data_IF_747107750130
#
_entry.id   IF_747107750130
#
_cell.length_a   1.000
_cell.length_b   1.000
_cell.length_c   1.000
_cell.angle_alpha   90.00
_cell.angle_beta   90.00
_cell.angle_gamma   90.00
#
_symmetry.space_group_name_H-M   'P 1'
#
loop_
_entity.id
_entity.type
_entity.pdbx_description
1 polymer ?
#
# COMPACT_ATOMS: atom_id res chain seq x y z
N UNK A 1 23.58 7.05 28.94
CA UNK A 1 23.39 6.98 27.40
C UNK A 1 21.94 6.67 27.51
N UNK A 2 21.53 7.76 26.78
CA UNK A 2 19.48 7.62 26.73
C UNK A 2 19.29 6.85 25.89
N UNK A 3 18.24 6.01 25.89
CA UNK A 3 17.61 5.55 25.14
C UNK A 3 16.40 6.12 24.49
N UNK A 4 16.89 6.52 23.25
CA UNK A 4 15.73 6.85 22.48
C UNK A 4 14.39 5.99 21.90
N UNK A 5 13.30 6.29 22.80
CA UNK A 5 11.92 5.43 22.49
C UNK A 5 11.23 5.82 21.46
N UNK A 6 11.22 4.72 20.48
CA UNK A 6 10.27 4.94 20.06
C UNK A 6 8.87 5.72 19.97
N UNK A 7 8.82 6.81 19.32
CA UNK A 7 7.42 7.38 19.52
C UNK A 7 6.47 6.33 18.31
N UNK A 8 5.46 5.57 19.36
CA UNK A 8 4.35 5.00 18.87
C UNK A 8 3.98 6.04 17.38
N UNK A 9 3.29 5.29 16.13
CA UNK A 9 2.79 5.97 14.90
C UNK A 9 1.82 6.01 15.36
N UNK A 10 0.78 7.46 14.52
CA UNK A 10 -0.10 7.50 15.84
C UNK A 10 -1.54 7.21 14.33
N UNK A 11 -2.86 7.05 14.87
CA UNK A 11 -4.26 6.29 14.33
C UNK A 11 -4.00 6.17 12.57
N UNK A 12 -4.05 5.60 11.87
CA UNK A 12 -4.29 5.75 10.62
C UNK A 12 -5.60 6.50 10.00
N UNK A 13 -5.13 7.16 9.05
CA UNK A 13 -5.95 7.86 8.61
C UNK A 13 -7.52 6.98 7.94
N UNK A 14 -8.49 7.55 8.14
CA UNK A 14 -9.64 6.84 7.95
C UNK A 14 -10.00 7.86 6.44
N UNK A 15 -11.03 7.04 5.50
CA UNK A 15 -11.73 7.64 4.48
C UNK A 15 -13.04 8.17 5.01
N UNK A 16 -13.68 9.26 4.49
CA UNK A 16 -15.28 9.60 4.89
C UNK A 16 -16.14 8.34 5.48
N UNK A 17 -16.08 7.22 5.15
CA UNK A 17 -17.06 6.33 5.67
C UNK A 17 -16.47 5.44 6.83
N UNK A 18 -15.96 6.14 7.72
CA UNK A 18 -14.72 5.56 8.94
C UNK A 18 -14.25 4.29 8.59
N UNK A 19 -13.90 3.59 7.38
CA UNK A 19 -13.52 2.68 7.43
C UNK A 19 -11.63 3.36 6.91
N UNK A 20 -10.99 2.12 7.42
CA UNK A 20 -8.94 3.02 6.93
C UNK A 20 -9.34 3.35 5.61
N UNK A 21 -8.39 4.05 5.23
CA UNK A 21 -7.84 4.63 3.99
C UNK A 21 -7.01 3.42 3.19
N UNK A 22 -7.67 2.97 2.61
CA UNK A 22 -6.98 1.75 1.70
C UNK A 22 -6.59 2.24 0.40
N UNK A 23 -5.87 3.35 0.30
CA UNK A 23 -4.62 3.79 -0.34
C UNK A 23 -3.40 2.62 0.31
N UNK A 24 -3.74 1.51 0.89
CA UNK A 24 -2.89 0.59 1.07
C UNK A 24 -3.05 -0.68 0.23
N UNK A 25 -1.69 -1.19 0.45
CA UNK A 25 -1.06 -2.39 -0.53
C UNK A 25 -2.25 -3.80 -0.53
N UNK A 26 -2.59 -3.95 -1.77
CA UNK A 26 -3.53 -5.37 -1.93
C UNK A 26 -2.50 -6.42 -1.23
N UNK A 27 -3.79 -6.73 -0.37
CA UNK A 27 -3.45 -8.17 0.66
C UNK A 27 -3.32 -9.22 -0.14
N UNK A 28 -2.57 -10.26 0.60
CA UNK A 28 -2.83 -11.34 -0.53
C UNK A 28 -4.19 -12.01 -0.54
N UNK A 29 -5.31 -12.29 0.80
CA UNK A 29 -6.78 -12.92 0.20
C UNK A 29 -7.34 -11.80 -0.73
N UNK A 30 -7.19 -10.87 -1.17
CA UNK A 30 -7.52 -9.64 -1.69
C UNK A 30 -6.93 -9.99 -2.90
N UNK A 31 -5.60 -10.48 -3.57
CA UNK A 31 -4.78 -10.51 -4.49
C UNK A 31 -5.85 -10.55 -5.77
N UNK A 32 -6.33 -11.82 -5.98
CA UNK A 32 -6.95 -12.45 -6.40
C UNK A 32 -7.97 -11.96 -7.59
N UNK A 33 -8.36 -10.77 -6.82
CA UNK A 33 -9.24 -9.64 -7.23
C UNK A 33 -8.93 -8.88 -8.02
N UNK A 34 -7.48 -8.93 -7.71
CA UNK A 34 -6.78 -7.10 -8.79
C UNK A 34 -5.43 -8.37 -9.40
N UNK A 35 -5.70 -8.85 -10.67
CA UNK A 35 -4.54 -9.62 -11.37
C UNK A 35 -3.48 -8.40 -12.02
N UNK A 36 -2.13 -8.87 -12.24
CA UNK A 36 -1.46 -8.57 -12.67
C UNK A 36 -1.33 -7.43 -13.97
N UNK A 37 -1.06 -6.59 -14.24
CA UNK A 37 -1.41 -6.14 -15.72
C UNK A 37 -0.33 -6.88 -16.81
N UNK A 38 -0.71 -6.69 -18.10
CA UNK A 38 0.07 -7.46 -18.85
C UNK A 38 1.31 -6.79 -19.16
N UNK A 39 2.64 -7.74 -19.70
CA UNK A 39 4.06 -7.06 -19.27
C UNK A 39 4.08 -5.64 -20.52
N UNK A 40 4.26 -4.99 -20.13
CA UNK A 40 4.43 -3.95 -21.58
C UNK A 40 5.73 -4.24 -22.58
N UNK A 41 5.84 -4.58 -23.70
CA UNK A 41 6.85 -5.18 -24.77
C UNK A 41 7.12 -3.32 -25.28
N UNK A 42 8.01 -2.78 -24.58
CA UNK A 42 8.99 -1.57 -25.71
C UNK A 42 9.62 -1.67 -26.83
N UNK A 43 9.34 -1.45 -27.58
CA UNK A 43 9.85 -1.00 -28.57
C UNK A 43 11.14 -1.26 -28.68
N UNK A 44 12.38 -1.41 -29.40
CA UNK A 44 13.24 -1.29 -29.55
C UNK A 44 13.76 0.25 -30.25
N UNK A 45 14.40 0.92 -29.82
CA UNK A 45 14.70 2.38 -29.90
C UNK A 45 13.95 3.77 -29.79
N UNK A 46 12.60 3.12 -29.31
CA UNK A 46 12.02 4.25 -27.72
C UNK A 46 12.86 4.53 -26.84
#
# INVERSE_FOLDING_TARGET
MEQIQAIKPGPKPKKDNGQDDKRRRVLPETKPKHPDLKPHKHRPKD
#
